data_IF_046428367508
#
_entry.id   IF_046428367508
#
_cell.length_a   1.000
_cell.length_b   1.000
_cell.length_c   1.000
_cell.angle_alpha   90.00
_cell.angle_beta   90.00
_cell.angle_gamma   90.00
#
_symmetry.space_group_name_H-M   'P 1'
#
loop_
_entity.id
_entity.type
_entity.pdbx_description
1 polymer ?
#
# COMPACT_ATOMS: atom_id res chain seq x y z
N UNK A 1 12.79 14.96 -8.60
CA UNK A 1 11.71 15.74 -9.22
C UNK A 1 12.36 16.90 -10.12
N UNK A 2 11.82 17.43 -11.48
CA UNK A 2 12.21 18.33 -11.89
C UNK A 2 11.52 19.73 -11.66
N UNK A 3 11.69 20.70 -12.11
CA UNK A 3 11.30 22.09 -11.72
C UNK A 3 9.51 21.97 -11.78
N UNK A 4 9.33 20.99 -12.69
CA UNK A 4 7.77 21.50 -13.08
C UNK A 4 6.76 20.44 -12.06
N UNK A 5 7.82 19.79 -12.20
CA UNK A 5 6.86 18.21 -10.94
C UNK A 5 6.77 19.27 -9.35
N UNK A 6 8.08 19.91 -9.13
CA UNK A 6 8.21 20.72 -7.74
C UNK A 6 7.02 21.71 -8.16
N UNK A 7 6.49 22.39 -9.07
CA UNK A 7 5.62 23.75 -8.93
C UNK A 7 4.42 22.82 -8.98
N UNK A 8 4.06 22.18 -10.17
CA UNK A 8 2.63 21.06 -9.54
C UNK A 8 2.65 20.53 -7.90
N UNK A 9 3.34 19.90 -7.36
CA UNK A 9 3.44 19.58 -5.59
C UNK A 9 3.26 20.89 -5.25
N UNK A 10 3.55 22.57 -5.17
CA UNK A 10 3.31 23.40 -4.29
C UNK A 10 2.14 23.86 -4.93
N UNK A 11 1.44 24.09 -6.00
CA UNK A 11 0.10 24.09 -6.43
C UNK A 11 -0.55 23.61 -5.23
N UNK A 12 -0.52 22.11 -5.59
CA UNK A 12 -1.39 20.82 -5.08
C UNK A 12 -1.46 21.33 -3.43
N UNK A 13 -0.21 21.42 -3.15
CA UNK A 13 -0.19 21.86 -1.34
C UNK A 13 -1.13 22.99 -1.33
N UNK A 14 -1.67 24.02 -1.46
CA UNK A 14 -2.67 25.12 -1.17
C UNK A 14 -3.74 24.67 -1.13
N UNK A 15 -4.16 23.34 -1.27
CA UNK A 15 -5.55 22.74 -1.31
C UNK A 15 -5.36 21.70 -0.16
N UNK A 16 -6.89 20.92 -0.06
CA UNK A 16 -6.84 19.81 0.79
C UNK A 16 -5.65 18.51 0.36
N UNK A 17 -4.97 18.28 1.38
CA UNK A 17 -4.29 16.94 1.34
C UNK A 17 -4.71 15.38 1.87
N UNK A 18 -4.88 14.44 1.49
CA UNK A 18 -5.44 13.44 1.78
C UNK A 18 -4.33 12.95 2.96
N UNK A 19 -4.61 12.67 4.12
CA UNK A 19 -3.43 12.35 5.25
C UNK A 19 -3.52 10.90 4.61
N UNK A 20 -4.43 10.05 4.14
CA UNK A 20 -3.97 8.39 4.14
C UNK A 20 -4.70 7.94 2.76
N UNK A 21 -3.71 7.60 2.14
CA UNK A 21 -3.83 7.31 0.72
C UNK A 21 -4.24 5.29 0.38
N UNK A 22 -4.66 4.48 0.36
CA UNK A 22 -4.66 3.17 -0.17
C UNK A 22 -4.75 2.97 -1.57
N UNK A 23 -3.44 2.05 -1.82
CA UNK A 23 -3.53 1.83 -3.50
C UNK A 23 -3.27 0.17 -3.45
N UNK A 24 -4.14 -0.32 -4.65
CA UNK A 24 -4.09 -1.54 -5.23
C UNK A 24 -3.10 -1.66 -6.48
N UNK A 25 -2.15 -2.08 -6.24
CA UNK A 25 -0.97 -2.01 -7.58
C UNK A 25 -1.57 -3.00 -8.35
N UNK A 26 -2.23 -2.89 -8.91
CA UNK A 26 -3.20 -4.12 -9.95
C UNK A 26 -2.39 -3.62 -11.92
N UNK A 27 -2.35 -4.80 -12.46
CA UNK A 27 -2.08 -4.63 -13.69
C UNK A 27 -0.38 -5.03 -14.11
N UNK A 28 0.22 -5.44 -13.27
CA UNK A 28 1.97 -5.63 -13.73
C UNK A 28 1.97 -6.75 -14.63
N UNK A 29 1.34 -7.49 -14.54
CA UNK A 29 1.53 -9.21 -15.19
C UNK A 29 0.97 -8.59 -16.96
N UNK A 30 -0.37 -7.79 -16.82
CA UNK A 30 -1.15 -7.07 -17.95
C UNK A 30 0.36 -6.35 -19.02
N UNK A 31 0.73 -5.42 -17.74
CA UNK A 31 1.74 -4.21 -18.26
C UNK A 31 2.77 -4.96 -19.41
N UNK A 32 3.86 -6.30 -18.58
CA UNK A 32 4.65 -6.71 -19.16
C UNK A 32 4.12 -7.47 -20.15
N UNK A 33 2.76 -8.23 -20.57
CA UNK A 33 2.45 -8.98 -21.49
C UNK A 33 2.14 -8.04 -22.95
N UNK A 34 1.87 -6.85 -22.38
CA UNK A 34 1.76 -5.76 -23.56
C UNK A 34 3.14 -5.38 -24.32
N UNK A 35 3.97 -5.12 -23.66
CA UNK A 35 5.10 -4.92 -23.68
C UNK A 35 5.94 -6.29 -24.66
N UNK A 36 5.66 -7.54 -24.89
CA UNK A 36 6.36 -8.95 -24.87
C UNK A 36 7.25 -8.79 -23.73
N UNK A 37 7.43 -8.32 -22.84
CA UNK A 37 7.81 -8.65 -21.69
C UNK A 37 7.95 -9.91 -20.93
N UNK A 38 8.84 -10.35 -19.68
CA UNK A 38 8.24 -11.19 -18.65
C UNK A 38 7.81 -10.80 -17.65
N UNK A 39 6.52 -11.54 -16.76
CA UNK A 39 5.77 -11.13 -16.10
C UNK A 39 6.33 -10.69 -14.91
N UNK A 40 7.96 -10.83 -14.31
CA UNK A 40 8.78 -10.86 -13.91
C UNK A 40 9.09 -8.83 -13.81
N UNK A 41 9.51 -8.74 -15.33
CA UNK A 41 9.31 -7.14 -15.82
C UNK A 41 8.42 -6.34 -15.39
N UNK A 42 7.61 -6.93 -15.33
CA UNK A 42 6.46 -5.92 -15.39
C UNK A 42 6.28 -5.66 -13.65
N UNK A 43 6.89 -6.50 -12.33
CA UNK A 43 6.56 -6.35 -11.41
C UNK A 43 7.93 -5.24 -11.08
N UNK A 44 8.57 -5.39 -11.78
CA UNK A 44 10.52 -4.62 -11.61
C UNK A 44 10.12 -3.49 -11.96
N UNK A 45 8.98 -2.70 -13.05
CA UNK A 45 8.72 -1.80 -13.17
C UNK A 45 7.32 -1.10 -12.25
N UNK A 46 6.44 -1.91 -11.61
CA UNK A 46 5.68 -1.72 -10.62
C UNK A 46 6.50 -1.00 -9.27
N UNK A 47 7.65 -1.54 -8.96
CA UNK A 47 8.14 -1.60 -8.10
C UNK A 47 8.40 0.17 -8.16
N UNK A 48 8.91 0.28 -9.42
CA UNK A 48 9.38 2.00 -9.60
C UNK A 48 8.21 3.22 -9.65
N UNK A 49 7.33 2.30 -10.12
CA UNK A 49 5.73 2.97 -9.76
C UNK A 49 5.79 3.80 -8.32
N UNK A 50 5.97 2.59 -7.64
CA UNK A 50 5.91 2.38 -6.33
C UNK A 50 6.79 3.16 -4.93
N UNK A 51 7.90 3.22 -5.69
CA UNK A 51 9.16 4.45 -5.19
C UNK A 51 8.70 5.92 -5.77
N UNK A 52 8.10 5.67 -7.19
CA UNK A 52 7.72 7.42 -7.28
C UNK A 52 6.31 7.91 -6.36
N UNK A 53 5.21 7.00 -6.15
CA UNK A 53 4.22 6.98 -5.30
C UNK A 53 4.81 7.58 -4.08
N UNK A 54 5.53 6.95 -3.50
CA UNK A 54 6.24 7.32 -2.26
C UNK A 54 6.78 8.97 -2.22
N UNK A 55 7.80 8.85 -3.21
CA UNK A 55 8.51 10.18 -3.35
C UNK A 55 7.32 11.50 -3.26
N UNK A 56 6.62 11.51 -4.26
CA UNK A 56 5.17 12.02 -4.33
C UNK A 56 4.51 12.42 -3.75
N UNK A 57 3.78 11.70 -2.76
CA UNK A 57 2.95 11.38 -1.59
C UNK A 57 3.83 12.40 -0.85
N UNK A 58 5.20 11.83 -0.41
CA UNK A 58 6.23 12.61 0.69
C UNK A 58 6.20 14.29 0.50
N UNK A 59 6.56 14.26 -0.45
CA UNK A 59 6.73 15.57 -1.05
C UNK A 59 5.38 16.81 -1.08
N UNK A 60 4.25 15.60 -1.29
CA UNK A 60 3.05 16.33 -1.18
C UNK A 60 2.49 17.14 0.24
N UNK A 61 2.95 16.00 1.14
CA UNK A 61 2.64 15.96 2.89
C UNK A 61 1.86 15.12 3.14
N UNK A 62 1.43 13.72 2.12
CA UNK A 62 0.88 12.68 2.47
C UNK A 62 0.99 11.87 4.21
N UNK A 63 0.60 11.35 4.69
CA UNK A 63 1.09 11.19 6.25
C UNK A 63 1.22 9.72 6.07
N UNK A 64 -0.14 9.12 5.43
CA UNK A 64 0.21 7.32 5.66
C UNK A 64 -0.13 6.59 3.97
N UNK A 65 0.38 6.06 3.63
CA UNK A 65 0.10 5.04 2.48
C UNK A 65 -0.24 3.31 2.84
N UNK A 66 -1.06 2.90 2.32
CA UNK A 66 -0.87 1.63 2.60
C UNK A 66 -1.32 1.00 1.23
N UNK A 67 -0.09 0.06 0.67
CA UNK A 67 -0.04 -0.58 -0.13
C UNK A 67 -0.58 -2.08 -0.53
N UNK A 68 -1.37 -2.23 -1.41
CA UNK A 68 -1.80 -3.94 -1.52
C UNK A 68 -0.51 -4.37 -2.14
N UNK A 69 0.54 -5.30 -1.58
CA UNK A 69 1.74 -5.78 -1.89
C UNK A 69 1.30 -7.00 -2.69
N UNK A 70 0.73 -7.99 -2.09
CA UNK A 70 0.65 -9.53 -2.15
C UNK A 70 -0.53 -9.97 -1.28
N UNK A 71 -1.62 -10.61 -1.46
CA UNK A 71 -2.97 -11.16 -1.19
C UNK A 71 -2.48 -12.74 -0.78
N UNK A 72 -3.57 -13.02 0.16
CA UNK A 72 -3.36 -14.34 0.00
C UNK A 72 -3.64 -15.45 -0.29
N UNK A 73 -4.85 -15.16 -1.23
CA UNK A 73 -5.41 -15.60 -2.39
C UNK A 73 -4.23 -15.21 -3.93
N UNK A 74 -3.05 -15.13 -3.39
CA UNK A 74 -1.96 -15.08 -4.75
C UNK A 74 -1.03 -16.09 -4.01
N UNK A 75 -1.39 -16.77 -3.25
CA UNK A 75 -0.74 -17.95 -3.21
C UNK A 75 -1.22 -19.10 -3.89
N UNK A 76 -2.40 -19.02 -4.22
CA UNK A 76 -3.02 -19.78 -5.20
C UNK A 76 -2.21 -20.27 -6.59
N UNK A 77 -1.19 -19.19 -7.08
CA UNK A 77 -0.37 -18.65 -8.37
C UNK A 77 0.28 -19.86 -7.96
N UNK A 78 1.16 -20.03 -9.79
CA UNK A 78 1.90 -20.91 -10.12
C UNK A 78 3.35 -20.90 -9.15
N UNK A 79 3.93 -21.90 -8.79
CA UNK A 79 5.03 -21.70 -7.66
C UNK A 79 5.83 -21.10 -7.93
N UNK A 80 6.49 -21.01 -8.98
CA UNK A 80 7.70 -20.22 -9.39
C UNK A 80 7.42 -18.57 -9.25
N UNK A 81 6.25 -18.35 -9.69
CA UNK A 81 5.41 -17.02 -9.58
C UNK A 81 5.76 -16.46 -8.64
N UNK A 82 4.74 -17.12 -6.97
CA UNK A 82 5.06 -17.36 -5.97
C UNK A 82 6.51 -16.90 -5.78
N UNK A 83 7.79 -17.68 -5.82
CA UNK A 83 8.71 -17.90 -5.00
C UNK A 83 9.88 -16.72 -5.65
N UNK A 84 9.36 -16.52 -7.02
CA UNK A 84 10.37 -14.98 -7.75
C UNK A 84 9.26 -13.65 -6.93
N UNK A 85 7.96 -13.58 -6.36
CA UNK A 85 7.65 -12.94 -6.08
C UNK A 85 8.22 -12.36 -4.15
N UNK A 86 8.44 -13.83 -3.84
CA UNK A 86 9.12 -14.02 -2.40
C UNK A 86 10.68 -12.78 -2.34
N UNK A 87 11.47 -13.68 -3.63
CA UNK A 87 12.79 -13.17 -3.86
C UNK A 87 12.55 -11.54 -4.32
N UNK A 88 11.96 -11.31 -5.10
CA UNK A 88 11.62 -9.73 -5.58
C UNK A 88 11.62 -8.90 -4.18
N UNK A 89 10.26 -9.21 -3.37
CA UNK A 89 10.30 -8.80 -2.10
C UNK A 89 11.20 -8.38 -1.34
N UNK A 90 11.93 -9.52 -0.80
CA UNK A 90 13.75 -9.99 -0.41
C UNK A 90 13.98 -8.29 -0.91
N UNK A 91 14.64 -8.50 -2.10
CA UNK A 91 15.46 -7.51 -2.35
C UNK A 91 14.91 -6.04 -2.82
N UNK A 92 13.51 -6.38 -2.54
CA UNK A 92 13.21 -4.76 -2.75
C UNK A 92 13.07 -3.96 -1.64
N UNK A 93 13.02 -4.98 -0.39
CA UNK A 93 13.39 -4.01 0.66
C UNK A 93 14.58 -3.23 1.21
N UNK A 94 15.54 -4.89 0.63
CA UNK A 94 16.79 -4.49 1.20
C UNK A 94 17.46 -3.05 0.65
N UNK A 95 16.88 -2.78 -0.82
CA UNK A 95 17.30 -1.67 -1.57
C UNK A 95 16.76 -0.22 -0.93
N UNK A 96 15.56 -0.69 -0.27
CA UNK A 96 14.64 0.67 0.32
C UNK A 96 15.50 0.97 1.91
N UNK A 97 15.96 -0.22 2.59
CA UNK A 97 16.90 0.47 3.60
C UNK A 97 18.17 0.54 3.30
N UNK A 98 18.76 0.17 2.92
CA UNK A 98 20.36 -0.15 2.38
C UNK A 98 20.48 0.96 1.25
N UNK A 99 20.02 0.94 0.46
CA UNK A 99 20.89 1.36 -0.96
C UNK A 99 20.72 2.64 -1.19
N UNK A 100 18.91 2.86 -1.23
CA UNK A 100 18.37 3.99 -1.31
C UNK A 100 18.18 5.28 -0.10
N UNK A 101 18.54 4.68 1.16
CA UNK A 101 18.62 4.90 2.65
C UNK A 101 16.90 5.26 2.81
N UNK A 102 15.73 4.76 1.99
CA UNK A 102 14.74 6.18 1.88
C UNK A 102 14.54 5.95 3.26
N UNK A 103 14.41 5.06 3.93
CA UNK A 103 13.31 5.28 5.69
C UNK A 103 14.18 6.20 6.11
N UNK A 104 15.42 6.44 6.79
CA UNK A 104 16.35 7.04 7.33
C UNK A 104 16.32 9.02 6.96
N UNK A 105 15.94 8.73 5.49
CA UNK A 105 16.25 9.97 4.48
C UNK A 105 14.90 10.93 4.73
N UNK A 106 13.74 10.02 4.80
CA UNK A 106 12.29 10.08 4.77
C UNK A 106 11.21 10.07 6.17
N UNK A 107 12.26 9.70 7.21
CA UNK A 107 11.66 9.46 8.49
C UNK A 107 10.51 8.76 8.48
N UNK A 108 10.49 7.63 7.37
CA UNK A 108 9.15 6.65 7.32
C UNK A 108 9.57 5.44 8.12
N UNK A 109 8.17 5.40 9.05
CA UNK A 109 7.69 4.05 9.74
C UNK A 109 7.08 3.10 8.79
N UNK A 110 7.30 2.04 9.10
CA UNK A 110 7.11 1.07 8.17
C UNK A 110 6.22 0.21 8.99
N UNK A 111 4.91 -0.77 8.67
CA UNK A 111 4.13 -1.18 8.93
C UNK A 111 4.23 -2.83 8.22
N UNK A 112 4.37 -3.40 8.61
CA UNK A 112 3.81 -4.90 7.91
C UNK A 112 2.40 -5.40 8.28
N UNK A 113 1.70 -5.40 7.06
CA UNK A 113 0.05 -5.82 7.77
C UNK A 113 -0.10 -6.93 6.87
N UNK A 114 -0.57 -8.16 7.52
CA UNK A 114 -0.92 -9.21 6.78
C UNK A 114 -0.32 -10.44 7.41
N UNK A 115 -1.08 -11.36 7.49
CA UNK A 115 -0.57 -12.95 8.16
C UNK A 115 0.67 -13.53 7.45
N UNK A 116 1.86 -13.30 8.43
CA UNK A 116 2.52 -13.57 8.09
C UNK A 116 3.41 -15.04 8.49
N UNK A 117 2.34 -15.95 8.73
CA UNK A 117 1.86 -17.47 9.08
C UNK A 117 1.94 -18.02 7.80
N UNK A 118 1.28 -17.35 7.04
CA UNK A 118 1.35 -18.17 5.48
C UNK A 118 2.72 -18.13 4.86
N UNK A 119 3.47 -17.24 4.99
CA UNK A 119 4.83 -16.89 4.52
C UNK A 119 5.53 -18.33 4.91
N UNK A 120 5.92 -19.31 3.99
CA UNK A 120 7.17 -19.90 4.32
C UNK A 120 8.59 -20.10 4.77
N UNK A 121 9.18 -18.92 3.92
CA UNK A 121 10.21 -18.22 3.46
C UNK A 121 10.22 -17.31 5.24
N UNK A 122 11.33 -17.92 6.24
CA UNK A 122 11.30 -17.42 7.05
C UNK A 122 11.99 -16.44 7.41
N UNK A 123 13.31 -15.99 5.98
CA UNK A 123 14.33 -14.84 6.26
C UNK A 123 13.41 -13.96 5.76
N UNK A 124 12.44 -13.62 4.80
CA UNK A 124 11.45 -12.91 4.37
C UNK A 124 10.95 -12.56 6.03
N UNK A 125 10.21 -13.45 6.41
CA UNK A 125 9.90 -13.09 7.69
C UNK A 125 10.43 -12.38 8.87
N UNK A 126 11.80 -12.67 8.84
CA UNK A 126 12.91 -12.27 9.72
C UNK A 126 12.39 -10.62 9.49
N UNK A 127 13.47 -10.83 7.89
CA UNK A 127 13.49 -9.23 7.41
C UNK A 127 12.30 -7.96 8.06
N UNK A 128 10.87 -8.45 7.22
CA UNK A 128 10.22 -7.73 7.40
C UNK A 128 9.65 -7.09 8.86
N UNK A 129 9.98 -8.15 10.01
CA UNK A 129 9.74 -7.78 11.30
C UNK A 129 10.91 -6.41 11.33
N UNK A 130 11.90 -6.96 10.99
CA UNK A 130 13.26 -6.39 11.61
C UNK A 130 13.43 -4.50 11.03
N UNK A 131 12.99 -4.44 9.90
CA UNK A 131 12.37 -3.26 9.06
C UNK A 131 11.17 -2.84 9.72
N UNK A 132 9.94 -3.30 10.27
CA UNK A 132 8.85 -3.05 11.12
C UNK A 132 9.67 -2.35 12.40
N UNK A 133 10.53 -3.11 13.15
CA UNK A 133 11.31 -2.50 14.14
C UNK A 133 12.27 -1.53 14.31
N UNK A 134 12.58 -1.62 13.52
CA UNK A 134 14.04 -0.07 13.15
C UNK A 134 13.70 0.88 12.73
N UNK A 135 12.30 0.94 11.77
CA UNK A 135 11.39 1.61 11.56
C UNK A 135 10.79 2.51 12.52
N UNK A 136 10.37 1.67 13.64
CA UNK A 136 9.13 2.20 14.76
C UNK A 136 9.86 3.95 15.32
N UNK A 137 11.62 4.00 15.70
CA UNK A 137 11.46 5.45 16.20
C UNK A 137 10.82 6.75 15.01
N UNK A 138 10.42 6.36 14.04
CA UNK A 138 9.56 7.33 13.23
C UNK A 138 8.50 7.55 13.83
N UNK A 139 7.53 8.67 13.18
CA UNK A 139 6.57 8.56 13.75
C UNK A 139 5.22 9.87 12.40
N UNK A 140 6.53 10.70 11.86
CA UNK A 140 5.93 11.57 10.85
C UNK A 140 5.48 10.90 9.56
N UNK A 141 5.75 10.08 8.73
CA UNK A 141 5.21 9.33 7.55
C UNK A 141 5.12 7.82 8.15
N UNK A 142 4.03 7.12 7.03
CA UNK A 142 3.56 5.37 7.46
C UNK A 142 3.80 5.24 6.15
N UNK A 143 3.91 3.76 6.00
CA UNK A 143 4.12 3.07 5.02
C UNK A 143 3.36 1.66 5.89
N UNK A 144 2.34 1.58 5.13
CA UNK A 144 1.44 -0.18 5.58
C UNK A 144 1.50 -0.73 4.14
N UNK A 145 2.65 -1.92 4.23
CA UNK A 145 2.66 -2.89 3.71
C UNK A 145 2.00 -3.88 4.02
N UNK A 146 0.86 -3.99 2.46
CA UNK A 146 0.17 -5.08 2.77
C UNK A 146 0.11 -6.59 2.00
N UNK A 147 1.24 -7.49 2.60
CA UNK A 147 1.70 -8.51 2.34
C UNK A 147 1.03 -9.82 3.36
N UNK A 148 0.62 -11.01 2.17
CA UNK A 148 0.25 -11.66 3.21
C UNK A 148 -1.72 -11.57 3.32
N UNK A 149 -1.91 -10.79 2.41
CA UNK A 149 -2.90 -9.66 3.24
C UNK A 149 -4.09 -10.24 2.64
N UNK A 150 -5.40 -10.22 3.46
CA UNK A 150 -6.79 -9.73 3.28
C UNK A 150 -7.39 -9.30 4.39
N UNK A 151 -8.74 -8.50 4.07
CA UNK A 151 -9.29 -8.15 5.20
C UNK A 151 -9.98 -9.31 5.72
N UNK A 152 -10.39 -10.42 5.13
CA UNK A 152 -11.49 -11.33 5.89
C UNK A 152 -10.56 -11.38 7.19
N UNK A 153 -8.85 -12.56 7.11
CA UNK A 153 -8.29 -12.54 7.66
C UNK A 153 -8.09 -11.77 8.82
N UNK A 154 -7.73 -10.30 8.67
CA UNK A 154 -7.16 -9.54 9.77
C UNK A 154 -8.18 -9.00 10.09
N UNK A 155 -9.84 -8.92 9.93
CA UNK A 155 -10.95 -9.01 10.65
C UNK A 155 -11.08 -10.54 11.92
N UNK A 156 -10.93 -11.36 10.91
CA UNK A 156 -11.05 -12.62 12.05
C UNK A 156 -9.41 -12.33 13.22
N UNK A 157 -8.90 -11.95 13.06
CA UNK A 157 -7.53 -12.30 13.72
C UNK A 157 -7.94 -10.89 14.83
N UNK A 158 -8.51 -9.88 14.66
CA UNK A 158 -8.78 -8.58 15.23
C UNK A 158 -9.76 -9.15 16.25
N UNK A 159 -10.88 -9.89 15.76
CA UNK A 159 -12.19 -10.63 16.53
C UNK A 159 -11.47 -11.23 17.46
N UNK A 160 -10.80 -12.51 17.59
CA UNK A 160 -10.04 -13.42 17.63
C UNK A 160 -9.07 -12.75 19.45
N UNK A 161 -8.76 -11.45 19.10
CA UNK A 161 -7.51 -10.65 19.97
C UNK A 161 -8.50 -10.00 21.21
N UNK A 162 -9.79 -9.71 20.62
CA UNK A 162 -10.71 -8.92 21.74
C UNK A 162 -11.30 -9.48 22.74
N UNK A 163 -11.68 -8.83 24.01
CA UNK A 163 -12.57 -9.45 24.60
C UNK A 163 -13.44 -10.01 24.51
N UNK A 164 -13.94 -11.35 25.31
CA UNK A 164 -15.08 -12.14 25.13
C UNK A 164 -16.12 -11.23 25.79
N UNK A 165 -17.58 -11.83 25.83
CA UNK A 165 -18.61 -11.46 26.29
C UNK A 165 -18.78 -9.27 25.83
N UNK A 166 -18.23 -8.60 25.18
CA UNK A 166 -18.62 -7.52 24.44
C UNK A 166 -20.28 -6.97 24.45
N UNK A 167 -20.93 -5.84 24.05
CA UNK A 167 -21.49 -5.88 24.12
C UNK A 167 -21.19 -5.38 22.21
N UNK A 168 -22.66 -5.11 21.63
CA UNK A 168 -22.62 -4.75 20.17
C UNK A 168 -22.10 -3.39 20.00
N UNK A 169 -22.30 -2.37 20.96
CA UNK A 169 -21.67 -1.29 20.71
C UNK A 169 -19.76 -0.92 21.65
N UNK A 170 -19.51 -1.91 22.22
CA UNK A 170 -18.67 -1.96 23.18
C UNK A 170 -17.62 -2.64 21.49
N UNK A 171 -17.94 -3.89 20.84
CA UNK A 171 -17.63 -4.14 20.30
C UNK A 171 -17.15 -3.34 19.07
N UNK A 172 -17.86 -2.20 18.20
CA UNK A 172 -17.32 -2.27 17.23
C UNK A 172 -16.56 -0.55 17.92
N UNK A 173 -16.79 -0.14 18.96
CA UNK A 173 -15.51 0.85 19.77
C UNK A 173 -14.00 -0.13 19.74
N UNK A 174 -13.97 -1.00 19.71
CA UNK A 174 -12.86 -1.71 20.41
C UNK A 174 -12.27 -2.56 18.58
N UNK A 175 -13.18 -2.45 17.95
CA UNK A 175 -12.90 -3.14 16.79
C UNK A 175 -11.43 -2.43 15.99
N UNK A 176 -11.57 -1.32 15.81
CA UNK A 176 -10.67 -0.61 15.30
C UNK A 176 -9.67 -0.55 15.94
N UNK A 177 -9.38 -0.62 17.38
CA UNK A 177 -7.90 -0.62 17.67
C UNK A 177 -7.12 -1.84 17.76
N UNK A 178 -7.92 -3.01 17.45
CA UNK A 178 -7.54 -4.67 16.70
C UNK A 178 -7.01 -4.39 15.67
N UNK A 179 -7.38 -3.99 14.65
CA UNK A 179 -6.80 -3.68 13.25
C UNK A 179 -5.23 -3.29 13.28
N UNK A 180 -4.84 -4.00 12.13
CA UNK A 180 -3.39 -3.64 11.78
C UNK A 180 -3.39 -2.44 11.02
N UNK A 181 -4.34 -1.80 10.29
CA UNK A 181 -4.70 -0.55 9.92
C UNK A 181 -5.70 0.42 10.32
N UNK A 182 -5.86 1.18 11.46
CA UNK A 182 -7.11 1.13 12.24
C UNK A 182 -7.05 2.47 11.39
N UNK A 183 -6.54 3.81 10.57
CA UNK A 183 -7.12 4.53 10.11
C UNK A 183 -7.71 4.66 8.58
N UNK A 184 -8.77 4.74 8.24
CA UNK A 184 -9.73 4.68 7.27
C UNK A 184 -8.60 5.71 6.06
N UNK A 185 -8.86 4.92 4.42
CA UNK A 185 -7.66 5.68 3.77
C UNK A 185 -8.92 7.10 3.44
N UNK A 186 -8.22 7.90 3.37
CA UNK A 186 -9.05 9.52 2.59
C UNK A 186 -9.40 9.05 1.06
N UNK A 187 -8.18 8.60 0.40
CA UNK A 187 -8.89 8.37 -1.06
C UNK A 187 -7.70 6.45 -1.12
N UNK A 188 -8.84 5.72 -1.40
CA UNK A 188 -8.49 4.18 -2.42
C UNK A 188 -8.12 4.25 -4.33
N UNK A 189 -7.09 3.96 -4.13
CA UNK A 189 -6.85 3.90 -5.82
C UNK A 189 -6.31 2.54 -6.27
N UNK A 190 -7.19 2.42 -7.68
CA UNK A 190 -7.13 1.17 -8.18
C UNK A 190 -6.86 1.37 -9.32
N UNK A 191 -5.44 0.98 -10.14
CA UNK A 191 -5.07 0.48 -11.25
C UNK A 191 -5.65 -0.34 -12.03
N UNK A 192 -5.79 -0.50 -13.53
CA UNK A 192 -5.61 -1.54 -14.32
C UNK A 192 -7.50 -1.85 -14.71
N UNK A 193 -7.92 -0.64 -14.91
CA UNK A 193 -9.53 -0.33 -14.91
C UNK A 193 -10.61 -1.44 -14.27
N UNK A 194 -10.05 -2.44 -13.19
CA UNK A 194 -10.84 -3.19 -12.84
C UNK A 194 -11.58 -2.23 -11.37
N UNK A 195 -13.03 -3.14 -11.03
CA UNK A 195 -13.62 -1.94 -10.22
C UNK A 195 -14.20 -2.39 -9.05
N UNK A 196 -13.42 -3.50 -8.46
CA UNK A 196 -13.52 -4.31 -7.24
C UNK A 196 -12.31 -3.62 -6.50
N UNK A 197 -12.78 -4.44 -5.34
CA UNK A 197 -11.86 -4.26 -3.90
C UNK A 197 -11.04 -5.24 -3.39
N UNK A 198 -11.22 -6.57 -3.97
CA UNK A 198 -10.45 -7.58 -4.14
C UNK A 198 -10.19 -8.08 -2.65
N UNK A 199 -11.01 -7.72 -1.28
CA UNK A 199 -10.85 -7.98 -0.07
C UNK A 199 -9.51 -7.01 0.79
N UNK A 200 -9.56 -5.81 0.16
CA UNK A 200 -8.37 -4.78 1.11
C UNK A 200 -9.39 -3.47 1.46
N UNK A 201 -9.06 -3.82 3.10
CA UNK A 201 -9.38 -2.45 3.31
C UNK A 201 -10.67 -2.13 3.87
N UNK A 202 -11.58 -3.59 3.37
CA UNK A 202 -13.42 -3.05 3.32
C UNK A 202 -13.63 -2.44 4.54
N UNK A 203 -13.08 -2.92 5.79
CA UNK A 203 -13.89 -1.76 7.06
C UNK A 203 -13.28 -0.62 7.27
N UNK A 204 -12.36 -0.26 6.79
CA UNK A 204 -11.44 0.84 6.63
C UNK A 204 -11.84 1.63 5.89
N UNK A 205 -12.41 1.65 4.78
CA UNK A 205 -13.10 2.49 3.87
C UNK A 205 -14.45 2.26 4.20
N UNK A 206 -14.73 4.16 4.60
CA UNK A 206 -16.06 4.57 5.12
C UNK A 206 -16.37 5.55 4.18
N UNK A 207 -17.63 6.18 4.67
CA UNK A 207 -18.69 7.40 4.31
C UNK A 207 -17.63 7.98 3.62
N UNK A 208 -16.63 8.54 4.26
CA UNK A 208 -15.73 10.11 3.56
C UNK A 208 -14.54 9.31 2.73
N UNK A 209 -14.14 8.17 2.15
CA UNK A 209 -13.55 7.28 1.74
C UNK A 209 -13.58 7.33 0.21
N UNK A 210 -12.40 8.37 -0.57
CA UNK A 210 -13.04 8.97 -2.01
C UNK A 210 -12.59 7.06 -2.45
N UNK A 211 -13.43 6.36 -3.47
CA UNK A 211 -12.81 5.35 -4.29
C UNK A 211 -12.39 5.50 -5.68
N UNK A 212 -11.04 5.35 -6.04
CA UNK A 212 -10.57 6.30 -7.84
C UNK A 212 -10.00 4.68 -8.72
N UNK A 213 -10.72 4.41 -9.46
CA UNK A 213 -10.55 3.20 -10.44
C UNK A 213 -9.98 4.13 -11.47
N UNK A 214 -8.28 3.16 -12.31
CA UNK A 214 -7.92 4.19 -13.21
C UNK A 214 -7.49 2.84 -14.42
N UNK A 215 -8.01 3.35 -15.89
CA UNK A 215 -7.61 2.07 -16.63
C UNK A 215 -6.03 1.73 -16.55
N UNK A 216 -5.41 2.63 -16.46
CA UNK A 216 -3.97 2.81 -16.36
C UNK A 216 -3.28 1.39 -15.90
N UNK A 217 -2.26 0.78 -16.65
CA UNK A 217 -1.90 -0.29 -15.43
C UNK A 217 -0.53 -0.04 -14.40
N UNK A 218 -1.06 -0.43 -13.26
CA UNK A 218 0.49 0.26 -11.98
C UNK A 218 1.45 0.55 -12.36
N UNK A 219 2.42 -0.27 -13.71
CA UNK A 219 3.57 0.37 -14.12
C UNK A 219 3.55 1.27 -15.01
N UNK A 220 2.68 2.44 -15.52
CA UNK A 220 2.24 3.15 -16.39
C UNK A 220 1.90 4.33 -14.86
N UNK A 221 2.06 4.24 -14.44
CA UNK A 221 1.15 5.28 -13.60
C UNK A 221 2.53 6.84 -13.40
N UNK A 222 2.15 7.48 -13.77
CA UNK A 222 2.83 8.90 -13.77
C UNK A 222 2.41 10.29 -12.85
N UNK A 223 3.38 11.03 -12.84
CA UNK A 223 3.40 12.02 -12.01
C UNK A 223 1.31 12.94 -12.15
N UNK A 224 1.37 12.89 -13.45
CA UNK A 224 0.20 13.24 -13.82
C UNK A 224 -0.88 12.67 -13.44
N UNK A 225 -0.97 11.59 -13.49
CA UNK A 225 -2.18 10.41 -12.44
C UNK A 225 -2.12 10.81 -11.19
N UNK A 226 -0.79 10.92 -10.53
CA UNK A 226 -0.76 11.23 -9.53
C UNK A 226 -1.70 12.48 -9.05
N UNK A 227 -1.17 13.59 -9.39
CA UNK A 227 -1.57 14.94 -9.54
C UNK A 227 -3.53 14.68 -9.73
N UNK A 228 -3.65 14.24 -10.71
CA UNK A 228 -5.12 13.96 -11.01
C UNK A 228 -5.80 13.10 -9.88
N UNK A 229 -5.33 12.34 -9.66
CA UNK A 229 -5.56 11.17 -8.44
C UNK A 229 -5.86 12.10 -7.56
N UNK A 230 -5.48 13.39 -6.95
CA UNK A 230 -5.41 13.92 -5.75
C UNK A 230 -6.47 15.22 -6.24
N UNK A 231 -6.42 15.30 -7.47
CA UNK A 231 -7.60 16.78 -7.57
C UNK A 231 -8.84 15.80 -7.80
N UNK A 232 -8.97 14.76 -8.25
CA UNK A 232 -9.99 13.96 -7.85
C UNK A 232 -10.36 13.92 -6.44
N UNK A 233 -9.82 13.23 -5.82
CA UNK A 233 -10.08 13.32 -4.25
C UNK A 233 -10.28 14.71 -3.87
N UNK A 234 -9.59 15.63 -3.98
CA UNK A 234 -10.65 17.62 -3.69
C UNK A 234 -12.10 17.41 -4.28
N UNK A 235 -12.09 17.46 -5.36
CA UNK A 235 -13.63 17.19 -6.40
C UNK A 235 -14.34 16.23 -5.71
N UNK A 236 -14.04 15.24 -5.10
CA UNK A 236 -15.26 14.49 -4.37
C UNK A 236 -15.34 14.04 -2.94
N UNK A 237 -14.39 14.31 -2.39
CA UNK A 237 -14.21 14.78 -1.14
C UNK A 237 -15.71 15.32 -0.07
N UNK A 238 -16.71 14.89 0.08
CA UNK A 238 -17.88 15.36 0.91
C UNK A 238 -17.29 16.06 2.62
#
# INVERSE_FOLDING_TARGET
MNIVQSSFIQLLKLGTIPNHVGVIMDGNRRYAKQRKMEPTDGHIQGYQSFLNLLQWGQKLGIKEISVFAFSIENYNRQKDEVQFLMELMKQKMHHLQHDLNFIDKNQVKIKCCGDLDFLQDQELKSKLLELENYSSKYSQYKLNICFSYNFTNELDKAIQSMPKGLTKNEFFQQLNSHLMIPNSPDILLRTSGETRLSNFLLYQIREKTVIHFIEKKWPELSFLDFCNMILFYRKNKI
#
